data_IF_621269375327
#
_entry.id   IF_621269375327
#
_cell.length_a   1.000
_cell.length_b   1.000
_cell.length_c   1.000
_cell.angle_alpha   90.00
_cell.angle_beta   90.00
_cell.angle_gamma   90.00
#
_symmetry.space_group_name_H-M   'P 1'
#
loop_
_entity.id
_entity.type
_entity.pdbx_description
1 polymer ?
#
# COMPACT_ATOMS: atom_id res chain seq x y z
N UNK A 1 -22.12 -19.66 3.86
CA UNK A 1 -21.82 -20.54 2.57
C UNK A 1 -20.28 -19.37 1.97
N UNK A 2 -18.84 -19.70 2.18
CA UNK A 2 -17.91 -18.70 1.67
C UNK A 2 -18.18 -18.79 0.15
N UNK A 3 -18.48 -17.49 -0.63
CA UNK A 3 -18.72 -17.21 -1.70
C UNK A 3 -17.21 -17.57 -2.52
N UNK A 4 -16.70 -18.60 -3.47
CA UNK A 4 -15.70 -18.79 -3.77
C UNK A 4 -16.18 -17.91 -5.18
N UNK A 5 -15.11 -16.62 -4.56
CA UNK A 5 -15.20 -15.60 -6.02
C UNK A 5 -14.20 -16.26 -7.42
N UNK A 6 -14.17 -16.83 -8.73
CA UNK A 6 -13.54 -17.17 -9.27
C UNK A 6 -12.88 -15.81 -10.17
N UNK A 7 -11.75 -15.37 -9.61
CA UNK A 7 -11.00 -14.31 -9.97
C UNK A 7 -10.44 -14.31 -11.05
N UNK A 8 -10.59 -13.46 -11.82
CA UNK A 8 -9.34 -13.17 -13.32
C UNK A 8 -7.86 -13.71 -12.78
N UNK A 9 -7.22 -14.23 -13.55
CA UNK A 9 -6.15 -14.65 -13.70
C UNK A 9 -5.60 -12.90 -13.69
N UNK A 10 -5.74 -11.85 -14.71
CA UNK A 10 -4.55 -10.98 -14.62
C UNK A 10 -5.38 -9.73 -13.23
N UNK A 11 -6.71 -10.23 -12.31
CA UNK A 11 -6.60 -9.14 -11.36
C UNK A 11 -6.38 -9.74 -10.27
N UNK A 12 -6.03 -11.02 -10.57
CA UNK A 12 -5.01 -11.60 -9.17
C UNK A 12 -3.50 -11.58 -9.59
N UNK A 13 -3.24 -11.47 -10.87
CA UNK A 13 -1.90 -10.77 -10.66
C UNK A 13 -2.11 -9.19 -10.47
N UNK A 14 -2.24 -8.57 -11.11
CA UNK A 14 -2.32 -7.12 -10.61
C UNK A 14 -2.92 -6.82 -9.00
N UNK A 15 -3.30 -7.63 -7.77
CA UNK A 15 -3.52 -7.60 -6.63
C UNK A 15 -2.24 -8.18 -6.43
N UNK A 16 -1.58 -8.93 -6.67
CA UNK A 16 -0.64 -9.48 -5.61
C UNK A 16 0.85 -8.37 -6.26
N UNK A 17 0.67 -8.10 -7.55
CA UNK A 17 1.62 -6.79 -7.69
C UNK A 17 1.90 -6.10 -7.11
N UNK A 18 0.03 -5.13 -6.83
CA UNK A 18 -0.43 -4.13 -6.05
C UNK A 18 0.33 -4.30 -4.35
N UNK A 19 0.56 -5.05 -3.85
CA UNK A 19 0.81 -5.92 -2.63
C UNK A 19 2.23 -5.93 -2.54
N UNK A 20 3.29 -6.37 -3.64
CA UNK A 20 4.41 -6.19 -3.56
C UNK A 20 5.39 -4.88 -3.51
N UNK A 21 4.32 -4.25 -4.34
CA UNK A 21 4.77 -2.80 -4.61
C UNK A 21 4.90 -1.86 -3.51
N UNK A 22 3.40 -2.72 -2.37
CA UNK A 22 3.25 -1.51 -1.51
C UNK A 22 3.92 -2.42 -0.35
N UNK A 23 4.72 -3.51 -0.12
CA UNK A 23 5.37 -3.77 0.60
C UNK A 23 6.91 -3.26 0.31
N UNK A 24 7.39 -3.11 -0.72
CA UNK A 24 8.86 -2.67 -1.17
C UNK A 24 8.74 -0.89 -0.56
N UNK A 25 7.77 -0.55 -1.38
CA UNK A 25 7.56 0.76 -0.72
C UNK A 25 7.97 1.07 0.73
N UNK A 26 6.99 0.33 1.07
CA UNK A 26 7.32 0.37 3.05
C UNK A 26 8.67 0.23 3.78
N UNK A 27 8.92 -1.26 2.66
CA UNK A 27 10.50 -1.37 2.99
C UNK A 27 11.38 -0.38 3.40
N UNK A 28 11.06 0.34 2.09
CA UNK A 28 11.81 1.61 1.48
C UNK A 28 11.95 2.78 2.55
N UNK A 29 10.21 3.08 2.74
CA UNK A 29 9.95 4.38 3.59
C UNK A 29 10.67 3.80 4.87
N UNK A 30 10.79 2.79 5.28
CA UNK A 30 10.98 2.30 6.83
C UNK A 30 12.73 2.79 6.64
N UNK A 31 13.70 2.66 5.55
CA UNK A 31 15.30 2.47 6.14
C UNK A 31 15.31 4.30 5.56
N UNK A 32 14.83 4.69 5.17
CA UNK A 32 14.77 6.23 4.49
C UNK A 32 14.45 7.62 5.56
N UNK A 33 15.73 8.43 5.75
CA UNK A 33 15.38 9.42 6.74
C UNK A 33 13.92 10.01 7.04
N UNK A 34 13.33 10.13 7.96
CA UNK A 34 11.59 10.62 8.83
C UNK A 34 11.30 11.64 7.88
N UNK A 35 11.95 12.46 7.17
CA UNK A 35 11.87 13.86 6.07
C UNK A 35 12.34 13.41 5.06
N UNK A 36 11.31 14.09 4.05
CA UNK A 36 11.66 13.97 2.54
C UNK A 36 13.00 15.22 2.76
N UNK A 37 12.76 16.09 3.05
CA UNK A 37 13.31 18.04 2.91
C UNK A 37 14.71 17.79 4.47
N UNK A 38 15.64 18.59 3.91
CA UNK A 38 16.71 18.35 5.65
C UNK A 38 15.46 19.20 6.18
N UNK A 39 15.62 19.02 7.78
CA UNK A 39 14.67 19.06 9.22
C UNK A 39 16.01 19.05 10.06
N UNK A 40 15.84 20.09 10.46
CA UNK A 40 16.48 20.13 11.67
C UNK A 40 15.71 19.56 12.86
N UNK A 41 16.34 18.81 13.58
CA UNK A 41 16.21 17.83 15.08
C UNK A 41 14.70 18.69 15.88
N UNK A 42 13.92 18.25 16.61
CA UNK A 42 13.13 19.36 17.28
C UNK A 42 12.63 18.32 18.54
N UNK A 43 12.67 19.33 19.31
CA UNK A 43 11.65 18.39 20.73
C UNK A 43 10.87 19.86 21.74
N UNK A 44 9.76 19.25 21.29
CA UNK A 44 8.49 19.56 22.03
C UNK A 44 8.20 19.04 23.23
N UNK A 45 8.52 19.70 24.15
CA UNK A 45 7.57 19.35 25.60
C UNK A 45 6.01 20.19 26.00
N UNK A 46 6.03 20.56 25.27
CA UNK A 46 4.87 21.82 25.74
C UNK A 46 3.06 20.81 25.76
N UNK A 47 3.39 19.87 25.67
CA UNK A 47 2.09 18.84 25.24
C UNK A 47 1.93 17.95 26.35
N UNK A 48 0.75 16.64 26.23
CA UNK A 48 0.74 16.12 27.41
C UNK A 48 1.88 14.71 27.44
N UNK A 49 2.64 14.70 25.90
CA UNK A 49 4.10 13.89 25.91
C UNK A 49 5.29 14.22 25.18
N UNK A 50 6.16 14.30 26.04
CA UNK A 50 7.16 14.90 25.04
C UNK A 50 7.57 14.57 23.59
N UNK A 51 7.90 14.71 22.63
CA UNK A 51 7.92 14.68 21.30
C UNK A 51 9.52 14.77 21.04
N UNK A 52 10.23 14.02 20.30
CA UNK A 52 11.77 14.18 20.12
C UNK A 52 12.11 13.86 18.78
N UNK A 53 12.23 14.20 17.68
CA UNK A 53 12.81 13.95 16.55
C UNK A 53 14.16 14.46 16.20
N UNK A 54 15.00 13.65 15.52
CA UNK A 54 16.45 14.02 15.90
C UNK A 54 16.13 14.44 14.30
N UNK A 55 17.47 15.64 14.07
CA UNK A 55 17.53 16.03 12.16
C UNK A 55 17.86 15.11 11.74
N UNK A 56 16.74 14.95 10.22
CA UNK A 56 16.71 14.43 9.31
C UNK A 56 17.75 15.30 8.16
N UNK A 57 18.45 14.60 7.35
CA UNK A 57 18.96 14.76 6.64
C UNK A 57 18.28 15.18 4.99
N UNK A 58 17.01 14.65 4.48
CA UNK A 58 16.24 14.84 3.63
C UNK A 58 16.87 13.48 2.70
N UNK A 59 16.03 13.24 1.84
CA UNK A 59 16.31 12.43 0.68
C UNK A 59 17.24 12.62 -0.20
N UNK A 60 17.97 11.66 -0.47
CA UNK A 60 19.13 11.66 -1.88
C UNK A 60 18.13 12.33 -3.37
N UNK A 61 18.40 12.68 -4.21
CA UNK A 61 17.71 12.59 -5.79
C UNK A 61 17.46 11.05 -5.98
N UNK A 62 18.22 10.15 -6.03
CA UNK A 62 17.88 8.83 -6.00
C UNK A 62 16.71 8.08 -5.45
N UNK A 63 17.27 8.51 -4.08
CA UNK A 63 16.02 7.91 -3.03
C UNK A 63 14.70 8.59 -3.54
N UNK A 64 14.74 9.86 -3.65
CA UNK A 64 13.11 10.18 -4.47
C UNK A 64 12.69 9.93 -5.26
N UNK A 65 13.14 9.44 -6.33
CA UNK A 65 13.08 8.80 -7.73
C UNK A 65 12.60 7.72 -7.67
N UNK A 66 12.94 6.74 -7.03
CA UNK A 66 12.84 5.45 -6.07
C UNK A 66 11.52 5.29 -5.75
N UNK A 67 11.32 6.49 -4.64
CA UNK A 67 10.00 6.44 -4.31
C UNK A 67 8.72 6.53 -5.18
N UNK A 68 9.22 7.96 -6.03
CA UNK A 68 7.84 8.35 -6.88
C UNK A 68 7.54 7.55 -7.90
N UNK A 69 8.73 6.37 -8.34
CA UNK A 69 8.70 5.54 -9.27
C UNK A 69 7.51 4.12 -8.81
N UNK A 70 7.98 4.13 -7.48
CA UNK A 70 6.96 2.66 -6.53
C UNK A 70 5.47 3.49 -6.64
N UNK A 71 5.74 4.52 -5.85
CA UNK A 71 4.15 5.37 -5.85
C UNK A 71 3.48 5.35 -7.27
N UNK A 72 4.24 5.60 -8.76
CA UNK A 72 3.35 5.72 -9.64
C UNK A 72 3.12 4.47 -10.25
N UNK A 73 3.76 3.00 -10.13
CA UNK A 73 3.53 2.03 -10.01
C UNK A 73 2.87 1.66 -8.98
N UNK A 74 1.99 1.71 -7.31
CA UNK A 74 1.21 1.34 -7.15
C UNK A 74 -0.05 2.35 -7.22
N UNK A 75 -0.12 3.69 -8.05
CA UNK A 75 -1.62 4.06 -8.35
C UNK A 75 -1.60 3.69 -9.41
N UNK A 76 -0.75 3.25 -10.40
CA UNK A 76 -1.23 2.67 -11.82
C UNK A 76 -2.16 1.29 -11.50
N UNK A 77 -1.28 0.37 -10.78
CA UNK A 77 -1.72 -0.66 -10.04
C UNK A 77 -3.21 -0.81 -9.20
N UNK A 78 -3.16 0.50 -8.45
CA UNK A 78 -4.88 0.32 -7.32
C UNK A 78 -5.84 1.12 -8.96
N UNK A 79 -5.72 1.59 -9.83
CA UNK A 79 -6.91 2.22 -10.80
C UNK A 79 -6.88 0.68 -11.68
N UNK A 80 -6.08 0.09 -12.28
CA UNK A 80 -6.13 -1.33 -12.83
C UNK A 80 -7.18 -2.54 -12.29
N UNK A 81 -6.57 -2.58 -10.63
CA UNK A 81 -7.48 -3.67 -9.95
C UNK A 81 -8.90 -2.75 -9.55
N UNK A 82 -8.93 -1.77 -8.88
CA UNK A 82 -10.28 -0.70 -8.85
C UNK A 82 -11.33 -0.81 -10.19
N UNK A 83 -10.68 -0.35 -11.32
CA UNK A 83 -11.56 -0.02 -12.73
C UNK A 83 -11.55 -1.55 -13.34
N UNK A 84 -11.41 -2.52 -12.76
CA UNK A 84 -11.47 -3.68 -13.53
C UNK A 84 -12.85 -4.35 -14.57
N UNK A 85 -12.89 -4.77 -15.38
CA UNK A 85 -13.89 -5.12 -15.68
C UNK A 85 -15.24 -6.15 -15.33
N UNK A 86 -14.31 -6.69 -14.54
CA UNK A 86 -14.82 -7.66 -13.58
C UNK A 86 -16.02 -7.51 -12.51
N UNK A 87 -15.66 -6.55 -12.08
CA UNK A 87 -16.42 -5.51 -11.08
C UNK A 87 -18.03 -5.22 -12.16
N UNK A 88 -17.84 -4.95 -12.83
CA UNK A 88 -19.38 -4.77 -13.88
C UNK A 88 -20.06 -5.83 -13.63
N UNK A 89 -19.85 -6.74 -13.27
CA UNK A 89 -21.24 -8.15 -12.91
C UNK A 89 -21.68 -8.14 -11.37
N UNK A 90 -21.13 -7.14 -10.60
CA UNK A 90 -21.54 -6.72 -8.79
C UNK A 90 -21.91 -5.73 -8.80
N UNK A 91 -22.95 -5.65 -8.34
CA UNK A 91 -23.73 -4.35 -7.43
C UNK A 91 -23.77 -3.93 -6.14
N UNK A 92 -24.04 -2.83 -5.88
CA UNK A 92 -24.03 -3.03 -4.71
C UNK A 92 -23.08 -3.15 -3.37
N UNK A 93 -23.34 -3.98 -2.05
CA UNK A 93 -22.53 -4.35 -1.10
C UNK A 93 -22.05 -5.57 -1.76
N UNK A 94 -21.85 -6.43 -2.73
CA UNK A 94 -21.38 -7.68 -3.38
C UNK A 94 -20.43 -7.22 -3.89
N UNK A 95 -20.06 -6.05 -4.53
CA UNK A 95 -18.97 -5.50 -5.36
C UNK A 95 -17.91 -4.91 -4.22
N UNK A 96 -18.32 -5.01 -2.95
CA UNK A 96 -17.69 -3.96 -1.39
C UNK A 96 -17.02 -5.68 -1.00
N UNK A 97 -17.77 -6.44 -0.60
CA UNK A 97 -17.22 -8.16 -0.35
C UNK A 97 -16.73 -8.70 -0.91
N UNK A 98 -16.61 -8.88 -2.40
CA UNK A 98 -15.63 -9.40 -3.77
C UNK A 98 -14.21 -8.89 -3.44
N UNK A 99 -14.27 -7.47 -3.34
CA UNK A 99 -12.93 -6.32 -3.64
C UNK A 99 -12.72 -6.95 -1.48
N UNK A 100 -13.07 -7.16 -0.81
CA UNK A 100 -12.60 -7.43 0.35
C UNK A 100 -12.14 -8.47 0.22
N UNK A 101 -12.41 -9.90 -0.69
CA UNK A 101 -11.91 -11.20 -0.91
C UNK A 101 -10.98 -11.62 -1.70
N UNK A 102 -10.48 -10.19 -2.61
CA UNK A 102 -9.93 -10.31 -3.52
C UNK A 102 -8.31 -9.82 -2.57
N UNK A 103 -8.47 -9.12 -1.69
CA UNK A 103 -6.67 -8.82 -1.18
C UNK A 103 -6.23 -9.98 -0.08
N UNK A 104 -7.34 -10.42 0.02
CA UNK A 104 -6.61 -11.81 0.65
C UNK A 104 -6.60 -13.54 -0.30
N UNK A 105 -6.98 -13.26 -1.30
CA UNK A 105 -6.69 -13.90 -2.51
C UNK A 105 -5.14 -14.98 -2.69
N UNK A 106 -4.29 -13.81 -2.02
CA UNK A 106 -2.57 -14.34 -1.90
C UNK A 106 -2.37 -15.23 -0.74
N UNK A 107 -3.47 -14.97 0.42
CA UNK A 107 -3.19 -15.97 1.60
C UNK A 107 -4.12 -17.28 1.25
N UNK A 108 -3.41 -18.17 0.99
CA UNK A 108 -3.77 -19.46 1.21
C UNK A 108 -4.75 -19.64 2.21
N UNK A 109 -5.63 -20.96 2.20
CA UNK A 109 -6.77 -21.26 2.92
C UNK A 109 -6.49 -21.45 4.29
N UNK A 110 -5.07 -20.85 4.93
CA UNK A 110 -4.63 -21.05 6.47
C UNK A 110 -4.68 -19.76 7.08
N UNK A 111 -5.73 -19.44 7.61
CA UNK A 111 -5.57 -18.64 9.15
C UNK A 111 -6.54 -18.26 9.52
N UNK A 112 -6.98 -19.22 10.63
CA UNK A 112 -8.15 -18.19 11.29
C UNK A 112 -8.17 -19.64 12.63
N UNK A 113 -8.11 -18.20 13.94
CA UNK A 113 -8.49 -19.25 14.82
C UNK A 113 -10.09 -18.13 15.37
#
# INVERSE_FOLDING_TARGET
MAETYDFPGDLLAGQEELHQVRAELSALLRRLPWSVEPLDGFSDDNGWRKIERPASPGWDDDEQAEVEKLRQREHELAVFVSTHRYWAGFTGGDRVHARSRLKHAHKGPEESP
#
